data_IF_936839317204
#
_entry.id   IF_936839317204
#
_cell.length_a   1.000
_cell.length_b   1.000
_cell.length_c   1.000
_cell.angle_alpha   90.00
_cell.angle_beta   90.00
_cell.angle_gamma   90.00
#
_symmetry.space_group_name_H-M   'P 1'
#
loop_
_entity.id
_entity.type
_entity.pdbx_description
1 polymer ?
#
# COMPACT_ATOMS: atom_id res chain seq x y z
N UNK A 1 -4.11 -15.70 2.24
CA UNK A 1 -4.46 -15.33 3.54
C UNK A 1 -5.17 -13.65 3.16
N UNK A 2 -5.88 -13.09 3.92
CA UNK A 2 -6.66 -12.28 4.31
C UNK A 2 -6.08 -11.00 5.21
N UNK A 3 -5.02 -10.20 4.85
CA UNK A 3 -4.50 -8.85 5.65
C UNK A 3 -5.91 -7.72 6.17
N UNK A 4 -6.01 -7.27 6.74
CA UNK A 4 -6.82 -5.83 7.48
C UNK A 4 -6.31 -5.07 7.23
N UNK A 5 -6.60 -3.64 6.96
CA UNK A 5 -6.17 -2.44 6.38
C UNK A 5 -5.20 -2.50 8.06
N UNK A 6 -5.73 -2.67 9.35
CA UNK A 6 -5.55 -2.32 10.67
C UNK A 6 -4.54 -3.32 10.69
N UNK A 7 -4.23 -3.98 9.98
CA UNK A 7 -3.06 -4.93 10.57
C UNK A 7 -1.87 -4.45 9.34
N UNK A 8 -2.10 -4.20 8.24
CA UNK A 8 -1.47 -3.95 7.38
C UNK A 8 -1.05 -2.09 7.56
N UNK A 9 -1.45 -1.35 7.90
CA UNK A 9 -1.27 -0.33 8.66
C UNK A 9 -0.20 -0.19 9.74
N UNK A 10 -0.43 -1.18 10.65
CA UNK A 10 0.20 -1.21 11.82
C UNK A 10 1.77 -1.61 11.39
N UNK A 11 1.99 -2.69 10.23
CA UNK A 11 3.44 -3.21 9.88
C UNK A 11 4.23 -2.12 9.02
N UNK A 12 3.22 -1.44 8.22
CA UNK A 12 3.76 -0.06 8.01
C UNK A 12 4.25 1.27 8.43
N UNK A 13 4.00 0.93 9.61
CA UNK A 13 3.97 2.51 11.18
C UNK A 13 2.91 3.37 10.34
N UNK A 14 2.06 2.95 10.11
CA UNK A 14 1.07 4.17 9.12
C UNK A 14 -0.14 3.97 9.70
N UNK A 15 -0.87 5.41 10.16
CA UNK A 15 -2.29 5.81 10.06
C UNK A 15 -3.30 4.77 9.51
N UNK A 16 -4.39 4.02 10.44
CA UNK A 16 -4.90 3.34 9.49
C UNK A 16 -6.09 3.69 8.98
N UNK A 17 -6.67 5.58 9.02
CA UNK A 17 -7.39 6.22 8.08
C UNK A 17 -6.25 6.78 7.01
N UNK A 18 -4.71 6.78 6.85
CA UNK A 18 -3.85 7.24 6.16
C UNK A 18 -3.71 6.53 5.10
N UNK A 19 -3.82 4.70 5.26
CA UNK A 19 -4.19 3.36 4.81
C UNK A 19 -5.29 3.81 3.58
N UNK A 20 -6.20 3.62 4.48
CA UNK A 20 -7.71 3.81 3.58
C UNK A 20 -8.26 4.82 2.34
N UNK A 21 -7.20 6.18 3.20
CA UNK A 21 -7.24 6.91 2.10
C UNK A 21 -6.06 6.84 0.68
N UNK A 22 -4.88 6.02 0.78
CA UNK A 22 -3.94 5.70 0.43
C UNK A 22 -5.04 4.57 -0.86
N UNK A 23 -5.88 3.40 -0.67
CA UNK A 23 -6.91 2.11 -1.53
C UNK A 23 -7.58 3.07 -1.61
N UNK A 24 -8.12 3.85 -1.44
CA UNK A 24 -9.16 5.38 -2.52
C UNK A 24 -8.70 6.08 -3.25
N UNK A 25 -7.37 6.23 -3.31
CA UNK A 25 -6.34 6.97 -4.04
C UNK A 25 -6.70 8.76 -3.50
N UNK A 26 -7.38 8.81 -2.59
CA UNK A 26 -7.35 10.17 -1.64
C UNK A 26 -5.87 10.75 -1.43
N UNK A 27 -5.54 10.59 -1.39
CA UNK A 27 -3.61 11.14 -1.29
C UNK A 27 -2.75 10.51 -2.02
N UNK A 28 -1.40 11.17 -2.06
CA UNK A 28 -0.43 10.34 -3.31
C UNK A 28 0.64 9.57 -2.21
N UNK A 29 0.77 8.23 -2.59
CA UNK A 29 2.11 7.43 -1.91
C UNK A 29 3.45 8.08 -2.20
N UNK A 30 4.19 8.15 -1.46
CA UNK A 30 5.80 7.87 -2.02
C UNK A 30 5.83 6.78 -2.55
N UNK A 31 7.56 6.91 -3.48
CA UNK A 31 8.02 5.69 -3.74
C UNK A 31 8.05 5.10 -2.45
N UNK A 32 8.99 5.35 -1.74
CA UNK A 32 9.60 4.52 -0.44
C UNK A 32 8.74 3.43 0.44
N UNK A 33 7.38 4.35 0.65
CA UNK A 33 6.14 4.20 0.78
C UNK A 33 5.66 2.36 0.22
N UNK A 34 5.44 2.87 -0.81
CA UNK A 34 5.00 1.53 -2.16
C UNK A 34 6.02 0.55 -1.86
N UNK A 35 7.27 0.34 -1.79
CA UNK A 35 8.07 -0.11 -1.59
C UNK A 35 7.74 -1.28 -0.49
N UNK A 36 8.11 -0.39 1.18
CA UNK A 36 7.68 -1.05 2.40
C UNK A 36 5.90 -1.85 2.62
N UNK A 37 5.19 -1.36 1.45
CA UNK A 37 3.87 -1.99 1.75
C UNK A 37 4.14 -2.88 0.55
N UNK A 38 4.58 -3.03 -0.46
CA UNK A 38 4.83 -4.58 -1.56
C UNK A 38 5.77 -5.46 -0.76
N UNK A 39 6.77 -5.08 0.54
CA UNK A 39 7.52 -5.62 1.08
C UNK A 39 6.74 -6.76 2.34
N UNK A 40 5.89 -6.05 2.99
CA UNK A 40 4.96 -6.82 4.00
C UNK A 40 4.04 -7.81 3.36
N UNK A 41 3.65 -7.18 2.13
CA UNK A 41 2.56 -8.13 1.07
C UNK A 41 3.39 -9.16 0.36
N UNK A 42 4.51 -8.78 0.34
CA UNK A 42 5.80 -10.10 0.41
C UNK A 42 5.16 -10.40 -1.41
N UNK A 43 5.05 -8.38 -2.15
CA UNK A 43 4.93 -8.98 -3.41
C UNK A 43 5.98 -7.84 -4.40
N UNK A 44 5.87 -7.86 -5.69
CA UNK A 44 6.56 -6.84 -6.35
C UNK A 44 6.02 -5.51 -6.45
N UNK A 45 6.93 -4.55 -5.93
CA UNK A 45 5.85 -3.32 -6.03
C UNK A 45 5.11 -3.22 -7.05
N UNK A 46 5.39 -3.07 -8.57
CA UNK A 46 4.75 -3.37 -9.78
C UNK A 46 3.11 -3.48 -9.57
N UNK A 47 3.09 -4.59 -8.74
CA UNK A 47 1.80 -5.44 -8.49
C UNK A 47 0.40 -4.54 -7.63
N UNK A 48 1.19 -3.48 -7.44
CA UNK A 48 0.79 -1.73 -6.60
C UNK A 48 0.56 -0.90 -7.65
N UNK A 49 1.03 -0.90 -9.02
CA UNK A 49 0.76 -0.10 -10.01
C UNK A 49 0.09 -0.65 -11.30
N UNK A 50 -1.10 0.71 -11.47
CA UNK A 50 -1.74 -0.16 -12.81
C UNK A 50 -0.77 -0.50 -13.79
N UNK A 51 -1.26 -1.64 -14.32
CA UNK A 51 -0.83 -1.67 -15.61
C UNK A 51 -0.81 -0.42 -16.74
N UNK A 52 -0.09 -0.07 -17.25
CA UNK A 52 -0.09 1.00 -18.20
C UNK A 52 -0.26 0.49 -19.53
N UNK A 53 -1.88 0.68 -20.21
CA UNK A 53 -2.04 0.38 -20.87
C UNK A 53 -1.86 1.84 -21.99
N UNK A 54 -1.59 1.82 -22.63
CA UNK A 54 -0.88 2.93 -24.15
C UNK A 54 -1.71 2.17 -25.37
#
# INVERSE_FOLDING_TARGET
>A
MKITQESLALQCGIDRSYMGRIERGEVNLTVEKLYEIAEILKINPRELLPTLEF
#
